data_IF_455567051633
#
_entry.id   IF_455567051633
#
_cell.length_a   1.000
_cell.length_b   1.000
_cell.length_c   1.000
_cell.angle_alpha   90.00
_cell.angle_beta   90.00
_cell.angle_gamma   90.00
#
_symmetry.space_group_name_H-M   'P 1'
#
loop_
_entity.id
_entity.type
_entity.pdbx_description
1 polymer ?
#
# COMPACT_ATOMS: atom_id res chain seq x y z
N UNK A 1 7.27 15.26 3.65
CA UNK A 1 5.64 14.89 4.26
C UNK A 1 6.23 15.12 5.75
N UNK A 2 4.69 15.32 6.63
CA UNK A 2 5.06 15.58 7.83
C UNK A 2 5.28 14.08 8.84
N UNK A 3 6.02 14.27 9.72
CA UNK A 3 5.91 13.07 10.87
C UNK A 3 5.48 13.38 11.90
N UNK A 4 4.77 12.46 12.96
CA UNK A 4 4.86 12.84 13.74
C UNK A 4 5.66 12.32 14.90
N UNK A 5 5.73 13.49 15.58
CA UNK A 5 6.81 13.74 16.49
C UNK A 5 6.06 13.09 18.18
N UNK A 6 5.10 13.35 18.62
CA UNK A 6 4.90 12.98 19.18
C UNK A 6 3.32 12.52 19.43
N UNK A 7 2.82 11.06 20.18
CA UNK A 7 1.21 10.85 20.29
C UNK A 7 0.26 11.25 20.49
N UNK A 8 -0.74 11.29 19.07
CA UNK A 8 -1.87 11.89 19.30
C UNK A 8 -2.88 11.69 20.49
N UNK A 9 -3.43 12.72 20.88
CA UNK A 9 -4.52 12.23 22.01
C UNK A 9 -6.13 11.48 21.85
N UNK A 10 -6.07 11.60 20.92
CA UNK A 10 -7.15 10.76 19.81
C UNK A 10 -7.00 10.13 18.48
N UNK A 11 -8.02 9.04 18.48
CA UNK A 11 -7.67 8.69 17.14
C UNK A 11 -8.10 9.58 16.01
N UNK A 12 -9.32 10.05 16.39
CA UNK A 12 -10.02 11.66 15.37
C UNK A 12 -8.96 12.22 15.05
N UNK A 13 -7.52 12.46 15.36
CA UNK A 13 -6.34 13.48 15.74
C UNK A 13 -5.43 12.50 14.35
N UNK A 14 -5.66 11.37 14.00
CA UNK A 14 -4.71 10.19 13.59
C UNK A 14 -5.09 10.39 11.84
N UNK A 15 -6.97 9.88 12.63
CA UNK A 15 -6.98 9.88 11.09
C UNK A 15 -7.19 11.15 10.09
N UNK A 16 -7.78 12.52 10.97
CA UNK A 16 -7.25 13.71 10.40
C UNK A 16 -5.91 14.15 9.79
N UNK A 17 -5.15 13.50 10.63
CA UNK A 17 -3.19 13.48 9.82
C UNK A 17 -3.18 12.87 8.72
N UNK A 18 -3.33 11.47 8.52
CA UNK A 18 -3.72 10.67 7.91
C UNK A 18 -4.41 10.85 6.09
N UNK A 19 -5.53 11.53 6.50
CA UNK A 19 -6.12 11.85 5.50
C UNK A 19 -5.64 13.39 4.47
N UNK A 20 -4.90 13.68 5.54
CA UNK A 20 -4.19 14.97 4.84
C UNK A 20 -2.54 14.75 3.88
N UNK A 21 -2.37 13.68 4.46
CA UNK A 21 -0.78 13.46 3.69
C UNK A 21 -0.79 12.44 2.77
N UNK A 22 -0.01 12.26 1.46
CA UNK A 22 0.00 11.72 0.57
C UNK A 22 1.01 10.69 1.23
N UNK A 23 0.35 9.64 0.25
CA UNK A 23 0.68 8.01 0.78
C UNK A 23 2.07 7.56 0.33
N UNK A 24 3.45 7.67 0.92
CA UNK A 24 4.02 7.24 0.19
C UNK A 24 4.08 5.84 -0.42
N UNK A 25 4.80 5.04 -1.37
CA UNK A 25 4.83 3.93 -1.96
C UNK A 25 6.29 3.31 -2.13
N UNK A 26 6.99 2.36 -2.11
CA UNK A 26 7.94 1.69 -2.32
C UNK A 26 8.43 1.83 -3.46
N UNK A 27 9.39 2.60 -3.39
CA UNK A 27 10.57 3.50 -4.54
C UNK A 27 10.73 2.29 -5.92
N UNK A 28 11.23 1.28 -5.80
CA UNK A 28 10.91 -0.16 -6.75
C UNK A 28 9.96 -0.06 -6.98
N UNK A 29 8.55 -0.24 -7.01
CA UNK A 29 7.07 -0.04 -7.54
C UNK A 29 7.03 1.64 -8.49
N UNK A 30 7.42 2.35 -7.66
CA UNK A 30 7.68 3.51 -8.67
C UNK A 30 8.22 3.86 -9.92
N UNK A 31 9.72 3.00 -10.39
CA UNK A 31 10.58 3.09 -10.90
C UNK A 31 9.84 1.87 -11.91
N UNK A 32 9.23 1.05 -11.31
CA UNK A 32 8.40 -0.19 -12.71
C UNK A 32 7.57 0.34 -12.86
N UNK A 33 6.95 1.10 -12.49
CA UNK A 33 5.52 1.84 -13.04
C UNK A 33 6.10 2.90 -13.97
N UNK A 34 7.36 3.71 -13.63
CA UNK A 34 7.92 4.69 -15.01
C UNK A 34 8.54 3.65 -16.47
N UNK A 35 8.95 2.58 -15.86
CA UNK A 35 9.32 2.31 -16.99
C UNK A 35 8.42 1.35 -17.63
N UNK A 36 7.19 0.75 -17.03
CA UNK A 36 6.39 0.38 -17.88
C UNK A 36 5.76 1.57 -18.40
N UNK A 37 5.97 2.77 -18.15
CA UNK A 37 4.98 3.92 -19.15
C UNK A 37 6.45 4.27 -19.82
N UNK A 38 7.20 3.93 -20.43
CA UNK A 38 8.32 4.03 -21.78
C UNK A 38 7.83 2.71 -22.72
N UNK A 39 7.34 1.66 -22.24
CA UNK A 39 6.80 0.52 -23.01
C UNK A 39 5.14 0.42 -22.92
N UNK A 40 4.38 1.29 -22.70
CA UNK A 40 3.15 1.05 -22.72
C UNK A 40 2.17 0.25 -23.23
N UNK A 41 2.64 0.30 -24.80
CA UNK A 41 1.88 -0.72 -26.06
C UNK A 41 2.11 -2.25 -25.40
N UNK A 42 2.98 -2.66 -24.89
CA UNK A 42 3.46 -3.99 -24.97
C UNK A 42 2.91 -4.36 -23.30
N UNK A 43 2.08 -3.46 -22.15
CA UNK A 43 1.71 -4.23 -21.00
C UNK A 43 0.69 -4.04 -21.18
N UNK A 44 0.32 -5.03 -20.36
CA UNK A 44 -0.88 -5.85 -19.28
C UNK A 44 -1.47 -5.43 -18.43
N UNK A 45 -2.70 -5.15 -18.32
CA UNK A 45 -3.47 -4.58 -16.85
C UNK A 45 -3.14 -5.83 -15.61
N UNK A 46 -2.72 -7.02 -16.31
CA UNK A 46 -2.13 -8.46 -15.08
C UNK A 46 -0.97 -8.03 -14.59
N UNK A 47 -0.21 -7.41 -15.43
CA UNK A 47 1.58 -7.18 -14.77
C UNK A 47 1.34 -5.93 -14.04
N UNK A 48 0.87 -4.88 -14.31
CA UNK A 48 0.47 -3.73 -13.47
C UNK A 48 -0.39 -4.17 -12.30
N UNK A 49 -1.01 -4.91 -12.39
CA UNK A 49 -2.00 -5.03 -11.06
C UNK A 49 -1.13 -6.30 -10.18
N UNK A 50 -0.29 -6.97 -10.71
CA UNK A 50 0.55 -7.69 -10.24
C UNK A 50 2.16 -6.80 -8.86
N UNK A 51 2.22 -5.94 -9.98
CA UNK A 51 3.40 -4.97 -9.54
C UNK A 51 2.16 -4.04 -7.85
N UNK A 52 1.12 -3.79 -8.10
CA UNK A 52 0.51 -3.00 -7.30
C UNK A 52 0.47 -4.04 -5.99
N UNK A 53 -0.37 -5.29 -6.04
CA UNK A 53 -0.36 -6.34 -5.42
C UNK A 53 0.95 -6.48 -4.66
N UNK A 54 1.97 -6.26 -4.89
CA UNK A 54 3.47 -6.37 -4.77
C UNK A 54 3.69 -5.40 -3.57
N UNK A 55 2.86 -3.80 -3.21
CA UNK A 55 3.44 -3.51 -2.15
C UNK A 55 1.86 -2.81 -1.36
N UNK A 56 1.67 -3.20 -0.32
CA UNK A 56 0.59 -2.37 0.17
C UNK A 56 0.11 -1.20 0.25
N UNK A 57 0.94 -0.20 0.38
CA UNK A 57 0.38 1.25 0.39
C UNK A 57 0.26 1.77 -0.98
N UNK A 58 0.54 1.12 -2.28
CA UNK A 58 0.54 1.57 -3.50
C UNK A 58 -1.10 0.76 -3.44
N UNK A 59 -1.51 -0.80 -3.08
CA UNK A 59 -2.28 -1.02 -3.32
C UNK A 59 -3.86 -0.30 -2.32
N UNK A 60 -3.76 -0.05 -1.56
CA UNK A 60 -4.28 0.88 -0.23
C UNK A 60 -4.70 2.22 -1.31
N UNK A 61 -3.44 2.92 -1.78
CA UNK A 61 -3.72 4.29 -2.39
C UNK A 61 -4.55 4.31 -3.68
N UNK A 62 -4.35 3.28 -4.73
CA UNK A 62 -5.84 2.04 -5.69
C UNK A 62 -7.04 2.14 -5.10
N UNK A 63 -6.72 1.44 -4.26
CA UNK A 63 -8.72 1.53 -3.55
C UNK A 63 -8.87 2.93 -3.11
N UNK A 64 -7.97 3.58 -2.16
CA UNK A 64 -8.66 5.16 -2.19
C UNK A 64 -9.35 5.88 -3.30
N UNK A 65 -7.95 5.77 -4.44
CA UNK A 65 -8.41 6.48 -5.69
C UNK A 65 -9.82 6.52 -6.24
N UNK A 66 -10.06 4.80 -6.21
CA UNK A 66 -11.27 4.00 -6.99
C UNK A 66 -12.69 4.32 -5.99
N UNK A 67 -12.45 4.50 -5.31
CA UNK A 67 -13.47 4.89 -3.56
C UNK A 67 -14.24 6.22 -4.29
N UNK A 68 -13.28 6.57 -4.01
CA UNK A 68 -13.55 8.40 -4.17
C UNK A 68 -13.92 8.65 -5.79
N UNK A 69 -13.71 7.88 -6.85
CA UNK A 69 -13.66 8.16 -8.18
C UNK A 69 -15.65 7.32 -8.41
N UNK A 70 -15.83 5.98 -7.31
CA UNK A 70 -16.82 5.54 -7.75
C UNK A 70 -18.59 5.65 -7.20
N UNK A 71 -18.50 7.37 -7.11
CA UNK A 71 -19.25 7.93 -6.42
C UNK A 71 -19.79 8.92 -7.79
N UNK A 72 -19.04 9.07 -8.74
CA UNK A 72 -19.35 9.78 -9.60
C UNK A 72 -20.08 8.99 -10.90
N UNK A 73 -19.74 7.45 -10.96
CA UNK A 73 -20.11 6.57 -11.94
C UNK A 73 -20.93 4.97 -11.61
N UNK A 74 -22.00 5.23 -11.43
CA UNK A 74 -22.68 4.22 -11.10
C UNK A 74 -22.97 2.89 -11.33
N UNK A 75 -22.87 1.91 -10.21
CA UNK A 75 -23.31 0.37 -10.51
C UNK A 75 -22.44 -0.64 -11.22
N UNK A 76 -20.82 -0.47 -10.41
CA UNK A 76 -20.36 -1.75 -10.62
C UNK A 76 -19.35 -2.12 -9.61
N UNK A 77 -19.40 -3.33 -9.17
CA UNK A 77 -18.82 -3.35 -7.59
C UNK A 77 -17.01 -3.90 -8.31
N UNK A 78 -16.17 -3.17 -8.17
CA UNK A 78 -14.94 -2.97 -8.49
C UNK A 78 -14.00 -4.26 -7.26
N UNK A 79 -14.48 -5.62 -7.70
CA UNK A 79 -13.58 -6.42 -6.49
C UNK A 79 -12.22 -6.64 -6.78
N UNK A 80 -11.40 -6.39 -7.88
CA UNK A 80 -10.09 -6.71 -7.69
C UNK A 80 -9.68 -5.25 -8.59
N UNK A 81 -8.12 -5.24 -7.92
CA UNK A 81 -6.84 -4.57 -8.70
C UNK A 81 -7.27 -4.31 -9.88
N UNK A 82 -6.69 -5.71 -10.89
CA UNK A 82 -6.84 -5.86 -12.00
C UNK A 82 -8.26 -5.06 -12.61
N UNK A 83 -8.84 -5.44 -12.63
CA UNK A 83 -10.63 -4.72 -12.89
C UNK A 83 -10.43 -2.94 -12.83
N UNK A 84 -9.69 -2.55 -11.51
CA UNK A 84 -9.49 -1.20 -11.09
C UNK A 84 -8.80 -0.37 -12.57
N UNK A 85 -7.82 -1.33 -12.62
CA UNK A 85 -6.53 -0.65 -14.02
C UNK A 85 -7.57 -0.69 -15.12
N UNK A 86 -8.12 -1.85 -15.09
CA UNK A 86 -8.81 -2.03 -16.75
C UNK A 86 -9.67 -0.74 -17.01
N UNK A 87 -10.40 -0.48 -16.03
CA UNK A 87 -11.48 0.32 -15.90
C UNK A 87 -11.06 1.70 -16.12
N UNK A 88 -9.61 2.14 -15.45
CA UNK A 88 -9.56 3.48 -15.38
C UNK A 88 -8.65 3.53 -16.70
N UNK A 89 -7.90 2.61 -17.65
CA UNK A 89 -7.28 2.04 -18.85
C UNK A 89 -5.76 2.50 -18.28
N UNK A 90 -4.86 1.50 -18.46
CA UNK A 90 -3.52 1.86 -18.47
C UNK A 90 -2.68 2.88 -18.33
N UNK A 91 -2.89 3.80 -19.17
CA UNK A 91 -1.80 4.67 -19.69
C UNK A 91 -2.74 5.67 -18.21
N UNK A 92 -3.64 6.26 -18.35
CA UNK A 92 -4.52 6.70 -17.05
C UNK A 92 -3.74 6.45 -16.07
N UNK A 93 -3.94 5.40 -15.73
CA UNK A 93 -3.20 4.61 -14.46
C UNK A 93 -1.72 5.14 -14.07
N UNK A 94 -0.46 4.62 -15.09
CA UNK A 94 0.49 4.79 -14.98
C UNK A 94 0.67 6.25 -14.99
N UNK A 95 0.52 7.71 -15.94
CA UNK A 95 0.13 8.82 -15.19
C UNK A 95 0.15 9.30 -14.30
N UNK A 96 -0.95 8.71 -13.61
CA UNK A 96 -1.49 8.83 -12.40
C UNK A 96 -0.35 8.39 -10.81
N UNK A 97 -0.09 7.24 -11.10
CA UNK A 97 0.27 6.64 -10.19
C UNK A 97 2.26 6.46 -10.09
N UNK A 98 2.60 6.70 -11.23
CA UNK A 98 4.28 6.57 -11.15
C UNK A 98 5.11 8.05 -10.78
N UNK A 99 4.02 9.09 -10.28
CA UNK A 99 4.67 9.74 -10.01
C UNK A 99 4.47 10.52 -8.43
N UNK A 100 3.74 9.09 -7.67
CA UNK A 100 4.08 8.96 -6.24
C UNK A 100 5.11 9.36 -5.48
N UNK A 101 5.07 9.76 -4.66
CA UNK A 101 6.21 10.01 -3.59
C UNK A 101 6.58 8.02 -2.74
N UNK A 102 8.33 8.37 -2.26
CA UNK A 102 8.25 6.86 -2.33
C UNK A 102 8.85 6.77 -0.43
N UNK A 103 8.39 5.96 -0.15
CA UNK A 103 8.69 5.57 1.32
C UNK A 103 9.95 5.70 1.91
N UNK A 104 11.42 5.79 1.23
CA UNK A 104 12.71 5.67 0.96
C UNK A 104 13.30 6.59 1.23
N UNK A 105 12.48 7.74 0.31
CA UNK A 105 12.54 9.45 0.73
C UNK A 105 11.95 10.22 2.09
N UNK A 106 10.94 9.36 2.31
CA UNK A 106 10.03 9.59 3.33
C UNK A 106 10.88 9.48 4.42
N UNK A 107 11.43 8.43 4.34
CA UNK A 107 12.53 7.65 5.80
C UNK A 107 14.10 7.73 5.42
N UNK A 108 14.50 9.08 5.01
CA UNK A 108 15.91 9.16 4.37
C UNK A 108 16.32 9.61 5.76
N UNK A 109 16.19 10.18 6.48
CA UNK A 109 16.98 10.42 8.20
C UNK A 109 16.56 9.73 9.20
N UNK A 110 16.02 8.60 8.68
CA UNK A 110 15.31 7.25 9.78
C UNK A 110 15.96 6.09 9.14
N UNK A 111 17.12 5.19 9.26
CA UNK A 111 17.48 4.35 8.69
C UNK A 111 16.67 3.21 9.03
N UNK A 112 16.86 2.83 10.67
CA UNK A 112 16.27 2.12 11.63
C UNK A 112 14.74 2.19 11.28
N UNK A 113 14.11 2.79 11.06
CA UNK A 113 12.47 2.65 10.47
C UNK A 113 12.33 2.57 9.15
N UNK A 114 13.10 2.32 7.94
CA UNK A 114 13.18 2.24 6.75
C UNK A 114 13.29 0.67 6.63
N UNK A 115 14.27 0.16 7.66
CA UNK A 115 14.53 -1.49 7.66
C UNK A 115 12.80 -1.95 8.59
N UNK A 116 12.52 -1.49 9.35
CA UNK A 116 11.11 -1.79 10.14
C UNK A 116 10.05 -1.94 9.29
N UNK A 117 9.76 -0.85 8.51
CA UNK A 117 9.14 -1.03 7.20
C UNK A 117 8.65 -1.81 6.57
N UNK A 118 10.34 -2.00 5.95
CA UNK A 118 10.34 -2.68 4.62
C UNK A 118 9.97 -4.68 5.79
N UNK A 119 10.40 -4.90 6.48
CA UNK A 119 10.19 -5.85 6.98
C UNK A 119 8.76 -6.26 7.33
N UNK A 120 8.04 -5.20 7.33
CA UNK A 120 6.22 -5.01 7.75
C UNK A 120 5.77 -5.76 6.68
N UNK A 121 6.41 -5.23 5.66
CA UNK A 121 6.05 -5.17 4.09
C UNK A 121 5.96 -6.46 3.57
N UNK A 122 7.29 -6.92 4.07
CA UNK A 122 7.75 -8.38 3.67
C UNK A 122 6.81 -9.78 4.43
N UNK A 123 5.85 -9.01 5.99
CA UNK A 123 5.46 -9.93 6.33
C UNK A 123 4.10 -9.93 5.60
N UNK A 124 3.61 -8.87 5.30
CA UNK A 124 2.26 -8.21 4.50
C UNK A 124 2.50 -9.24 3.44
N UNK A 125 3.07 -9.27 2.15
CA UNK A 125 3.28 -9.97 1.36
C UNK A 125 3.21 -11.61 1.63
N UNK A 126 4.19 -11.99 2.23
CA UNK A 126 3.45 -13.64 2.87
C UNK A 126 2.77 -13.86 3.05
N UNK A 127 1.93 -13.15 4.37
CA UNK A 127 0.48 -13.02 4.91
C UNK A 127 -0.31 -12.90 4.17
N UNK A 128 -0.19 -12.35 2.99
CA UNK A 128 -1.25 -12.54 1.44
C UNK A 128 -1.18 -13.67 0.39
N UNK A 129 0.02 -14.04 0.39
CA UNK A 129 0.34 -15.15 -0.58
C UNK A 129 -0.05 -16.53 0.11
N UNK A 130 -0.37 -16.97 1.47
CA UNK A 130 -0.71 -17.64 2.02
C UNK A 130 -1.74 -17.65 2.51
N UNK A 131 -2.68 -16.33 2.33
CA UNK A 131 -4.20 -16.63 2.33
C UNK A 131 -5.06 -16.86 1.14
N UNK A 132 -3.66 -16.22 -0.51
CA UNK A 132 -4.56 -16.69 -1.28
C UNK A 132 -4.13 -17.85 -1.50
N UNK A 133 -3.08 -18.86 -1.51
CA UNK A 133 -3.30 -20.34 -1.57
C UNK A 133 -4.35 -21.05 -0.88
N UNK A 134 -4.46 -20.46 0.31
CA UNK A 134 -5.55 -21.37 1.63
C UNK A 134 -7.08 -20.64 0.38
N UNK A 135 -7.36 -20.46 0.05
CA UNK A 135 -8.20 -19.53 -0.69
C UNK A 135 -8.42 -20.54 -2.09
N UNK A 136 -7.79 -20.51 -2.66
CA UNK A 136 -7.32 -21.27 -3.62
C UNK A 136 -8.09 -22.62 -2.98
N UNK A 137 -7.13 -23.62 -2.35
CA UNK A 137 -7.17 -25.09 -1.74
C UNK A 137 -8.80 -25.05 -1.56
N UNK A 138 -9.03 -23.80 -0.78
CA UNK A 138 -10.84 -24.23 -0.07
C UNK A 138 -11.93 -23.46 -1.46
N UNK A 139 -11.36 -23.57 -2.47
CA UNK A 139 -12.12 -23.19 -3.73
C UNK A 139 -13.43 -21.69 -3.37
N UNK A 140 -12.31 -20.70 -2.51
CA UNK A 140 -13.56 -19.68 -2.02
C UNK A 140 -13.76 -18.69 -3.13
N UNK A 141 -15.06 -17.99 -3.40
CA UNK A 141 -15.29 -17.24 -4.19
C UNK A 141 -14.52 -15.96 -4.86
N UNK A 142 -14.00 -15.43 -4.03
CA UNK A 142 -13.80 -14.17 -3.50
C UNK A 142 -11.74 -13.94 -2.91
N UNK A 143 -11.23 -15.27 -3.79
CA UNK A 143 -9.98 -15.23 -3.64
C UNK A 143 -9.11 -13.99 -3.81
N UNK A 144 -9.49 -12.79 -4.48
CA UNK A 144 -8.85 -11.62 -4.75
C UNK A 144 -8.89 -10.77 -3.55
N UNK A 145 -10.10 -10.50 -2.82
CA UNK A 145 -10.29 -9.43 -2.01
C UNK A 145 -9.66 -10.54 -1.02
N UNK A 146 -9.77 -11.58 -0.79
CA UNK A 146 -8.88 -12.35 0.38
C UNK A 146 -7.32 -11.99 0.80
N UNK A 147 -7.16 -12.26 -0.77
CA UNK A 147 -5.56 -11.64 -0.92
C UNK A 147 -5.44 -10.42 -0.82
N UNK A 148 -5.99 -9.42 -1.14
CA UNK A 148 -5.72 -7.92 -0.71
C UNK A 148 -6.29 -7.56 0.56
N UNK A 149 -6.69 -8.03 1.77
CA UNK A 149 -7.70 -7.85 2.65
C UNK A 149 -6.06 -8.75 4.07
N UNK A 150 -5.49 -9.60 3.38
CA UNK A 150 -4.46 -10.15 3.92
C UNK A 150 -3.36 -9.60 3.40
N UNK A 151 -3.24 -8.62 2.37
CA UNK A 151 -2.32 -7.83 2.15
C UNK A 151 -1.99 -6.55 3.35
N UNK A 152 -3.07 -5.81 3.29
CA UNK A 152 -3.48 -4.60 4.19
C UNK A 152 -3.49 -4.54 5.15
N UNK A 153 -3.39 -5.94 6.40
CA UNK A 153 -3.93 -6.23 7.48
C UNK A 153 -2.33 -5.73 8.41
N UNK A 154 -1.81 -5.14 7.83
CA UNK A 154 -0.50 -4.69 8.56
C UNK A 154 -0.24 -3.25 8.19
N UNK A 155 -1.57 -2.37 7.34
CA UNK A 155 -1.26 -0.91 6.66
C UNK A 155 -1.23 -0.26 7.84
N UNK A 156 -2.41 -0.49 8.96
CA UNK A 156 -1.61 0.86 10.33
C UNK A 156 -0.26 0.49 10.81
N UNK A 157 0.16 -0.46 11.05
CA UNK A 157 1.87 -1.06 11.12
C UNK A 157 2.41 -0.09 10.22
N UNK A 158 2.50 -0.43 8.78
CA UNK A 158 3.00 0.78 8.28
C UNK A 158 2.88 2.03 8.29
N UNK A 159 2.30 2.69 8.10
CA UNK A 159 2.04 4.06 8.33
C UNK A 159 2.51 4.47 9.54
N UNK A 160 2.33 3.71 10.31
CA UNK A 160 2.91 4.42 12.54
C UNK A 160 4.90 4.55 11.95
N UNK A 161 5.26 3.11 10.99
CA UNK A 161 6.60 3.27 10.48
C UNK A 161 6.79 4.21 9.77
N UNK A 162 6.41 4.82 8.88
CA UNK A 162 6.37 5.79 8.21
C UNK A 162 6.10 7.36 8.30
N UNK A 163 5.36 7.32 8.96
CA UNK A 163 4.55 8.72 9.38
C UNK A 163 5.45 9.37 11.22
N UNK A 164 5.42 7.97 11.89
CA UNK A 164 6.16 8.18 13.08
C UNK A 164 7.21 7.07 13.28
N UNK A 165 8.14 7.59 12.65
CA UNK A 165 9.23 6.38 12.79
C UNK A 165 10.10 6.65 14.04
N UNK A 166 10.40 7.72 14.86
CA UNK A 166 10.30 7.44 15.99
C UNK A 166 9.77 6.64 17.62
N UNK A 167 8.31 7.49 17.15
CA UNK A 167 7.64 6.55 18.12
C UNK A 167 7.75 5.17 17.95
N UNK A 168 6.74 4.70 16.71
CA UNK A 168 7.32 3.16 16.14
C UNK A 168 8.40 2.62 16.74
N UNK A 169 9.95 3.41 17.12
CA UNK A 169 10.90 2.31 17.05
C UNK A 169 11.22 2.42 18.72
N UNK A 170 10.90 3.07 19.43
CA UNK A 170 10.44 3.15 20.72
C UNK A 170 9.29 2.07 20.83
N UNK A 171 8.34 1.65 20.52
CA UNK A 171 6.93 0.81 20.60
C UNK A 171 7.87 0.02 20.70
N UNK A 172 8.52 -0.62 19.72
CA UNK A 172 9.03 -1.76 19.04
C UNK A 172 10.42 -2.27 19.92
N UNK A 173 11.13 -1.55 20.25
CA UNK A 173 12.29 -1.73 21.35
C UNK A 173 11.20 -1.99 22.55
N UNK A 174 10.29 -1.40 23.52
CA UNK A 174 10.10 -1.80 24.55
C UNK A 174 9.17 -3.07 24.32
N UNK A 175 8.28 -3.70 23.32
CA UNK A 175 8.12 -5.01 22.76
C UNK A 175 8.67 -5.86 22.84
N UNK A 176 10.24 -5.75 22.62
CA UNK A 176 11.28 -6.51 22.53
C UNK A 176 12.36 -6.29 23.14
N UNK A 177 11.98 -5.75 24.38
CA UNK A 177 13.24 -5.46 25.62
C UNK A 177 12.68 -7.16 26.57
N UNK A 178 13.87 -8.10 26.16
CA UNK A 178 13.84 -9.22 27.59
C UNK A 178 13.73 -8.61 28.69
N UNK A 179 12.77 -9.32 29.40
CA UNK A 179 12.72 -9.01 31.24
C UNK A 179 14.01 -8.87 31.77
#
# INVERSE_FOLDING_TARGET
MALIAQPFDSLERYVAFFDQQPLPVLKHTVRELQAMREQEDAINGRTVAALVLGDPLMTLKVLIHIEAHRRARQNHDITTIERAIMMMGISPFLREFSATPTIEEQLAGHPKALVGVLRVIGCARRASRYARDWAVLRHDLDVDEITVAALLSEATEILCWVFAPTLTQNVYAMQHAEP
#
